data_IF_813664601457
#
_entry.id   IF_813664601457
#
_cell.length_a   1.000
_cell.length_b   1.000
_cell.length_c   1.000
_cell.angle_alpha   90.00
_cell.angle_beta   90.00
_cell.angle_gamma   90.00
#
_symmetry.space_group_name_H-M   'P 1'
#
loop_
_entity.id
_entity.type
_entity.pdbx_description
1 polymer ?
#
# COMPACT_ATOMS: atom_id res chain seq x y z
N UNK A 1 8.40 11.47 -12.65
CA UNK A 1 6.84 11.49 -12.41
C UNK A 1 7.02 11.10 -11.24
N UNK A 2 6.09 11.58 -10.25
CA UNK A 2 5.64 11.00 -8.77
C UNK A 2 4.13 10.13 -9.29
N UNK A 3 4.91 8.78 -8.62
CA UNK A 3 3.38 7.87 -9.19
C UNK A 3 2.15 7.78 -7.72
N UNK A 4 1.33 8.15 -8.22
CA UNK A 4 0.17 7.88 -7.54
C UNK A 4 -0.45 6.18 -7.02
N UNK A 5 -0.61 6.48 -5.54
CA UNK A 5 -1.05 5.17 -5.08
C UNK A 5 -2.11 5.02 -5.06
N UNK A 6 -2.74 4.25 -6.03
CA UNK A 6 -4.37 3.93 -6.34
C UNK A 6 -5.01 2.72 -4.99
N UNK A 7 -6.07 2.84 -4.89
CA UNK A 7 -7.03 1.68 -3.56
C UNK A 7 -7.18 0.66 -4.42
N UNK A 8 -6.53 -0.59 -4.43
CA UNK A 8 -7.16 -1.68 -5.17
C UNK A 8 -8.78 -2.07 -5.32
N UNK A 9 -9.68 -1.61 -4.25
CA UNK A 9 -10.89 -0.91 -3.51
C UNK A 9 -12.09 -0.48 -4.08
N UNK A 10 -11.32 0.69 -4.57
CA UNK A 10 -12.18 1.86 -4.94
C UNK A 10 -11.22 3.09 -5.39
N UNK A 11 -12.19 3.89 -5.59
CA UNK A 11 -11.45 4.85 -6.99
C UNK A 11 -10.12 5.99 -6.36
N UNK A 12 -10.25 5.53 -5.15
CA UNK A 12 -9.50 6.53 -4.28
C UNK A 12 -7.76 6.69 -4.62
N UNK A 13 -7.19 7.57 -4.57
CA UNK A 13 -5.69 8.04 -4.89
C UNK A 13 -4.82 8.88 -4.49
N UNK A 14 -3.49 8.48 -3.65
CA UNK A 14 -2.81 9.57 -3.19
C UNK A 14 -1.55 9.26 -3.28
N UNK A 15 -0.57 10.81 -2.91
CA UNK A 15 0.57 10.36 -3.29
C UNK A 15 1.59 10.11 -1.89
N UNK A 16 1.26 9.62 -1.27
CA UNK A 16 1.49 9.10 0.21
C UNK A 16 1.26 7.57 0.89
N UNK A 17 2.28 7.28 1.10
CA UNK A 17 2.17 5.59 1.83
C UNK A 17 1.76 5.53 2.83
N UNK A 18 1.51 6.50 3.33
CA UNK A 18 0.71 6.56 5.11
C UNK A 18 -0.34 6.86 5.06
N UNK A 19 -0.74 7.92 3.96
CA UNK A 19 -2.15 8.23 3.83
C UNK A 19 -3.12 6.79 2.87
N UNK A 20 -2.30 6.49 2.25
CA UNK A 20 -2.58 5.20 1.68
C UNK A 20 -3.19 3.91 2.62
N UNK A 21 -1.86 3.94 3.22
CA UNK A 21 -2.04 2.53 4.07
C UNK A 21 -2.90 2.92 5.29
N UNK A 22 -3.29 4.41 5.95
CA UNK A 22 -4.12 4.82 6.35
C UNK A 22 -5.79 4.23 5.81
N UNK A 23 -6.02 4.98 4.51
CA UNK A 23 -7.39 4.58 3.77
C UNK A 23 -7.78 3.11 4.06
N UNK A 24 -6.64 2.22 3.42
CA UNK A 24 -7.11 0.63 3.53
C UNK A 24 -7.78 0.28 4.97
N UNK A 25 -6.79 0.88 5.97
CA UNK A 25 -7.42 0.47 7.45
C UNK A 25 -8.90 0.63 7.53
N UNK A 26 -9.28 2.53 7.41
CA UNK A 26 -10.25 2.68 8.09
C UNK A 26 -11.42 2.57 7.15
N UNK A 27 -11.46 2.46 5.96
CA UNK A 27 -12.22 2.22 4.45
C UNK A 27 -12.51 0.67 3.94
N UNK A 28 -11.36 0.31 4.32
CA UNK A 28 -11.85 -1.38 3.70
C UNK A 28 -11.34 -2.10 4.84
N UNK A 29 -10.50 -1.89 5.93
CA UNK A 29 -10.45 -2.66 7.23
C UNK A 29 -9.65 -3.66 6.62
N UNK A 30 -8.62 -3.29 5.90
CA UNK A 30 -7.37 -3.85 5.18
C UNK A 30 -6.33 -3.23 5.42
N UNK A 31 -5.17 -4.48 5.25
CA UNK A 31 -3.70 -3.68 5.00
C UNK A 31 -2.95 -4.21 3.96
N UNK A 32 -1.95 -3.70 3.51
CA UNK A 32 -1.09 -3.63 2.00
C UNK A 32 -1.19 -5.66 2.10
N UNK A 33 -0.43 -5.35 2.89
CA UNK A 33 -0.35 -7.55 3.13
C UNK A 33 -1.51 -8.40 3.17
N UNK A 34 -2.96 -7.87 3.57
CA UNK A 34 -3.75 -9.07 3.27
C UNK A 34 -4.77 -8.55 2.22
N UNK A 35 -4.36 -6.88 1.22
CA UNK A 35 -5.05 -6.97 -0.02
C UNK A 35 -4.00 -7.54 -0.87
N UNK A 36 -2.89 -7.90 -0.60
CA UNK A 36 -1.90 -8.59 -1.83
C UNK A 36 -1.17 -7.55 -2.29
N UNK A 37 -1.03 -6.86 -1.80
CA UNK A 37 -0.02 -5.20 -2.13
C UNK A 37 1.03 -4.91 -1.41
N UNK A 38 1.89 -4.79 -2.27
CA UNK A 38 2.92 -4.23 -1.44
C UNK A 38 3.85 -2.81 -1.99
N UNK A 39 4.06 -2.02 -1.43
CA UNK A 39 4.85 -1.04 -1.82
C UNK A 39 6.23 -1.12 -2.24
N UNK A 40 6.56 -0.90 -3.81
CA UNK A 40 8.04 -0.90 -4.32
C UNK A 40 8.27 0.59 -4.05
N UNK A 41 9.86 1.24 -3.61
CA UNK A 41 10.23 2.19 -3.73
C UNK A 41 10.92 2.28 -4.86
N UNK A 42 10.94 3.38 -6.01
CA UNK A 42 11.88 3.63 -7.00
C UNK A 42 13.33 3.87 -6.63
N UNK A 43 13.68 3.24 -5.48
CA UNK A 43 15.69 2.70 -4.76
C UNK A 43 15.40 1.59 -5.05
N UNK A 44 13.82 0.61 -5.40
CA UNK A 44 14.07 -0.66 -5.54
C UNK A 44 14.29 -1.35 -4.53
N UNK A 45 13.54 -0.82 -3.07
CA UNK A 45 13.27 -1.37 -1.68
C UNK A 45 11.57 -1.72 -1.94
N UNK A 46 11.50 -2.93 -1.51
CA UNK A 46 9.84 -3.77 -1.02
C UNK A 46 9.70 -3.32 -0.16
N UNK A 47 8.50 -2.79 0.34
CA UNK A 47 8.00 -3.17 1.62
C UNK A 47 6.53 -3.28 1.83
N UNK A 48 5.91 -3.70 2.87
CA UNK A 48 4.28 -3.76 3.05
C UNK A 48 4.20 -2.61 3.76
N UNK A 49 5.15 -1.79 4.67
CA UNK A 49 5.37 -0.75 5.54
C UNK A 49 5.71 1.04 5.14
N UNK A 50 5.03 1.51 5.37
CA UNK A 50 5.35 2.87 5.37
C UNK A 50 7.11 3.36 6.05
N UNK A 51 7.71 2.72 6.89
CA UNK A 51 8.96 2.60 7.20
C UNK A 51 9.77 3.39 6.69
N UNK A 52 9.89 2.79 5.33
CA UNK A 52 11.02 2.88 4.32
C UNK A 52 10.95 4.63 4.11
N UNK A 53 9.57 5.19 3.92
CA UNK A 53 9.64 6.62 3.85
C UNK A 53 10.61 7.36 4.24
N UNK A 54 10.27 7.20 5.53
CA UNK A 54 11.65 8.06 6.89
C UNK A 54 12.79 7.66 6.78
N UNK A 55 13.39 6.58 5.77
CA UNK A 55 14.42 6.11 5.58
C UNK A 55 15.33 6.73 3.94
N UNK A 56 14.28 7.09 3.07
CA UNK A 56 15.07 6.97 2.10
C UNK A 56 14.30 8.41 1.15
N UNK A 57 15.67 9.23 0.74
CA UNK A 57 15.35 10.89 0.40
C UNK A 57 14.49 11.06 -1.09
N UNK A 58 14.36 9.56 -1.53
CA UNK A 58 13.27 9.60 -2.88
C UNK A 58 12.09 9.49 -2.64
N UNK A 59 11.81 8.42 -1.59
CA UNK A 59 10.15 8.35 -0.92
C UNK A 59 8.96 8.00 -2.27
N UNK A 60 9.62 7.65 -3.62
CA UNK A 60 8.72 7.10 -4.59
C UNK A 60 8.08 6.42 -4.93
N UNK A 61 7.03 6.05 -3.87
CA UNK A 61 6.24 4.54 -4.01
C UNK A 61 5.78 4.51 -5.05
N UNK A 62 5.57 2.88 -5.61
CA UNK A 62 4.44 1.88 -6.40
C UNK A 62 3.98 1.13 -5.77
N UNK A 63 2.46 0.88 -5.52
CA UNK A 63 1.54 -0.29 -5.49
C UNK A 63 2.03 -1.27 -6.43
N UNK A 64 2.20 -2.56 -5.93
CA UNK A 64 2.44 -3.84 -6.85
C UNK A 64 1.63 -4.82 -5.97
N UNK A 65 1.12 -5.20 -6.96
CA UNK A 65 -0.01 -6.48 -6.46
C UNK A 65 0.80 -8.06 -6.99
N UNK A 66 0.88 -8.16 -5.50
CA UNK A 66 1.09 -9.42 -5.20
C UNK A 66 0.85 -10.95 -5.32
N UNK A 67 -0.56 -10.85 -5.69
CA UNK A 67 -1.19 -11.93 -5.01
C UNK A 67 -2.58 -11.68 -6.29
N UNK A 68 -3.32 -12.72 -7.14
CA UNK A 68 -4.27 -13.06 -7.22
C UNK A 68 -5.23 -13.39 -6.57
N UNK A 69 -5.36 -13.42 -5.24
CA UNK A 69 -6.29 -14.02 -4.65
C UNK A 69 -7.09 -13.03 -4.19
N UNK A 70 -8.28 -13.11 -3.45
CA UNK A 70 -9.23 -12.21 -3.15
C UNK A 70 -8.65 -11.40 -2.07
N UNK A 71 -9.03 -10.12 -2.24
CA UNK A 71 -8.40 -9.09 -0.71
C UNK A 71 -9.09 -9.66 0.70
N UNK A 72 -8.10 -10.10 1.14
CA UNK A 72 -8.84 -10.45 3.07
C UNK A 72 -8.82 -8.71 3.71
N UNK A 73 -9.46 -9.57 4.97
CA UNK A 73 -9.85 -7.91 5.68
C UNK A 73 -9.25 -8.37 6.92
N UNK A 74 -9.15 -7.40 7.77
CA UNK A 74 -8.16 -7.67 9.06
C UNK A 74 -9.42 -8.54 10.30
N UNK A 75 -10.67 -8.70 9.86
CA UNK A 75 -11.92 -9.32 10.70
C UNK A 75 -11.96 -10.52 9.76
N UNK A 76 -11.07 -10.90 9.11
CA UNK A 76 -10.82 -12.83 8.54
C UNK A 76 -9.74 -13.09 9.58
N UNK A 77 -8.88 -12.44 10.46
CA UNK A 77 -8.33 -12.78 11.02
C UNK A 77 -8.90 -13.34 12.34
N UNK A 78 -8.52 -14.34 13.14
CA UNK A 78 -9.52 -15.60 13.65
C UNK A 78 -8.47 -14.75 15.36
#
# INVERSE_FOLDING_TARGET
KKNELECPECEYRCRSAISWCRHLKEKHTTTPTLAGCLLRCDCGHESYSKKHSNKCEISNFTIIRNGDGPIRRLTDTP
#
